data_IF_951136732748
#
_entry.id   IF_951136732748
#
_cell.length_a   1.000
_cell.length_b   1.000
_cell.length_c   1.000
_cell.angle_alpha   90.00
_cell.angle_beta   90.00
_cell.angle_gamma   90.00
#
_symmetry.space_group_name_H-M   'P 1'
#
loop_
_entity.id
_entity.type
_entity.pdbx_description
1 polymer ?
#
# COMPACT_ATOMS: atom_id res chain seq x y z
N UNK A 1 -19.17 33.82 26.71
CA UNK A 1 -19.24 33.21 27.98
C UNK A 1 -18.58 32.04 28.40
N UNK A 2 -17.05 32.68 28.78
CA UNK A 2 -17.05 33.23 30.01
C UNK A 2 -17.67 31.89 31.06
N UNK A 3 -17.17 30.72 31.21
CA UNK A 3 -15.79 30.67 32.36
C UNK A 3 -15.29 29.61 32.40
N UNK A 4 -14.15 29.34 32.41
CA UNK A 4 -13.34 28.72 33.40
C UNK A 4 -13.58 27.95 34.15
N UNK A 5 -12.89 26.93 35.02
CA UNK A 5 -12.85 26.76 36.74
C UNK A 5 -13.21 25.03 36.56
N UNK A 6 -12.21 24.11 36.43
CA UNK A 6 -12.40 23.12 37.58
C UNK A 6 -12.67 22.29 38.83
N UNK A 7 -12.98 21.84 39.07
CA UNK A 7 -12.79 21.02 40.32
C UNK A 7 -13.69 19.95 40.42
N UNK A 8 -13.03 18.52 40.01
CA UNK A 8 -11.90 17.12 40.81
C UNK A 8 -12.79 16.37 42.05
N UNK A 9 -12.04 15.37 42.00
CA UNK A 9 -12.69 14.33 43.12
C UNK A 9 -14.01 14.15 43.39
N UNK A 10 -14.14 12.60 43.30
CA UNK A 10 -14.13 11.81 44.35
C UNK A 10 -14.72 10.54 43.33
N UNK A 11 -13.49 9.16 43.07
CA UNK A 11 -13.10 7.97 43.65
C UNK A 11 -14.19 6.67 43.41
N UNK A 12 -13.76 5.69 42.77
CA UNK A 12 -14.19 4.15 43.15
C UNK A 12 -14.81 3.19 42.61
N UNK A 13 -15.14 2.87 41.87
CA UNK A 13 -15.31 1.13 41.74
C UNK A 13 -16.78 0.83 41.66
N UNK A 14 -17.63 0.40 40.34
CA UNK A 14 -17.68 -0.84 40.65
C UNK A 14 -18.41 -1.33 39.18
N UNK A 15 -18.12 -2.57 38.65
CA UNK A 15 -17.79 -3.53 37.70
C UNK A 15 -19.42 -3.99 38.22
N UNK A 16 -20.62 -3.73 37.12
CA UNK A 16 -21.72 -4.59 37.04
C UNK A 16 -22.16 -4.39 35.74
N UNK A 17 -22.40 -5.73 35.00
CA UNK A 17 -23.01 -5.90 33.60
C UNK A 17 -24.50 -5.52 33.73
N UNK A 18 -23.97 -5.02 31.82
CA UNK A 18 -24.89 -5.09 31.33
C UNK A 18 -24.60 -4.05 29.74
N UNK A 19 -24.06 -4.71 28.78
CA UNK A 19 -24.26 -4.26 27.53
C UNK A 19 -24.43 -5.34 26.50
N UNK A 20 -25.14 -6.27 26.77
CA UNK A 20 -25.96 -7.05 25.52
C UNK A 20 -27.12 -6.18 24.85
N UNK A 21 -26.54 -6.11 23.91
CA UNK A 21 -27.57 -5.43 22.41
C UNK A 21 -26.62 -4.89 21.28
N UNK A 22 -26.24 -5.39 20.71
CA UNK A 22 -26.51 -4.42 18.99
C UNK A 22 -25.36 -3.89 18.39
N UNK A 23 -24.81 -4.43 17.43
CA UNK A 23 -24.31 -4.09 16.48
C UNK A 23 -22.56 -4.18 15.95
N UNK A 24 -22.53 -5.17 15.49
CA UNK A 24 -21.61 -5.64 14.16
C UNK A 24 -20.27 -5.12 14.01
N UNK A 25 -19.24 -6.20 14.35
CA UNK A 25 -18.26 -6.62 13.47
C UNK A 25 -17.25 -4.99 12.66
N UNK A 26 -16.59 -4.46 13.08
CA UNK A 26 -15.38 -3.93 12.39
C UNK A 26 -14.36 -4.68 13.01
N UNK A 27 -13.75 -6.18 11.82
CA UNK A 27 -12.32 -6.71 12.74
C UNK A 27 -11.55 -5.58 13.05
N UNK A 28 -10.98 -5.23 13.82
CA UNK A 28 -9.06 -5.33 14.11
C UNK A 28 -8.36 -6.03 13.10
N UNK A 29 -8.39 -4.98 11.89
CA UNK A 29 -7.41 -5.51 10.53
C UNK A 29 -5.82 -5.34 11.48
N UNK A 30 -5.28 -6.09 11.87
CA UNK A 30 -4.13 -5.88 12.56
C UNK A 30 -3.13 -5.92 11.12
N UNK A 31 -2.64 -4.49 10.98
CA UNK A 31 -1.98 -4.05 9.67
C UNK A 31 -0.48 -4.84 9.54
N UNK A 32 -0.80 -5.83 8.10
CA UNK A 32 0.71 -5.74 7.89
C UNK A 32 0.73 -4.97 6.80
N UNK A 33 1.74 -4.04 6.63
CA UNK A 33 2.47 -3.32 5.12
C UNK A 33 2.54 -4.44 4.74
N UNK A 34 1.98 -5.32 4.21
CA UNK A 34 2.06 -6.08 2.22
C UNK A 34 2.47 -5.05 1.19
N UNK A 35 3.90 -4.29 1.33
CA UNK A 35 4.18 -4.07 0.02
C UNK A 35 4.19 -5.59 -0.71
N UNK A 36 3.05 -5.98 -1.34
CA UNK A 36 3.29 -7.45 -2.21
C UNK A 36 3.37 -5.84 -3.22
N UNK A 37 4.74 -6.65 -3.86
CA UNK A 37 5.18 -6.50 -5.16
C UNK A 37 3.94 -7.12 -6.34
N UNK A 38 3.22 -6.27 -6.55
CA UNK A 38 2.21 -6.98 -7.95
C UNK A 38 2.28 -6.39 -9.03
N UNK A 39 2.67 -6.68 -10.08
CA UNK A 39 2.54 -6.72 -11.43
C UNK A 39 0.87 -5.89 -11.74
N UNK A 40 1.49 -4.12 -12.03
CA UNK A 40 -0.01 -3.71 -12.62
C UNK A 40 -0.29 -4.27 -14.05
N UNK A 41 0.54 -4.44 -14.62
CA UNK A 41 0.03 -4.93 -15.35
C UNK A 41 -0.80 -6.10 -16.02
N UNK A 42 -0.48 -7.28 -15.18
CA UNK A 42 -1.53 -8.48 -15.53
C UNK A 42 -2.36 -8.27 -14.00
N UNK A 43 -2.02 -7.74 -13.39
CA UNK A 43 -2.27 -7.88 -11.67
C UNK A 43 -2.52 -9.10 -10.90
N UNK A 44 -1.52 -9.91 -11.00
CA UNK A 44 -1.10 -10.52 -10.01
C UNK A 44 0.11 -10.35 -9.37
N UNK A 45 0.29 -11.32 -8.06
CA UNK A 45 1.51 -11.22 -7.33
C UNK A 45 2.73 -11.40 -7.94
N UNK A 46 3.79 -10.45 -7.59
CA UNK A 46 5.15 -10.93 -7.76
C UNK A 46 5.14 -12.58 -7.33
N UNK A 47 5.66 -13.77 -7.70
CA UNK A 47 5.96 -14.96 -6.36
C UNK A 47 7.93 -15.07 -6.55
N UNK A 48 8.58 -15.77 -5.80
CA UNK A 48 9.31 -16.28 -5.91
C UNK A 48 9.56 -17.08 -6.47
N UNK A 49 10.84 -16.69 -7.92
CA UNK A 49 11.05 -17.48 -8.97
C UNK A 49 10.39 -17.27 -9.87
N UNK A 50 9.52 -16.12 -10.30
CA UNK A 50 9.28 -15.38 -11.77
C UNK A 50 10.38 -14.77 -12.00
N UNK A 51 10.62 -14.71 -13.19
CA UNK A 51 11.12 -12.99 -13.67
C UNK A 51 10.70 -12.22 -13.58
N UNK A 52 11.09 -11.51 -13.11
CA UNK A 52 10.47 -9.82 -12.67
C UNK A 52 11.62 -8.85 -13.16
N UNK A 53 11.43 -7.83 -13.54
CA UNK A 53 12.08 -6.68 -14.33
C UNK A 53 11.88 -5.43 -13.53
N UNK A 54 13.02 -4.63 -12.76
CA UNK A 54 12.82 -3.49 -12.28
C UNK A 54 13.25 -2.30 -13.53
N UNK A 55 12.24 -1.24 -13.47
CA UNK A 55 12.89 -0.45 -14.10
C UNK A 55 13.68 1.25 -13.51
N UNK A 56 14.45 1.71 -14.28
CA UNK A 56 15.15 2.63 -14.08
C UNK A 56 14.66 3.55 -12.94
N UNK A 57 12.87 3.60 -13.03
CA UNK A 57 11.97 4.39 -12.32
C UNK A 57 11.75 3.55 -10.62
N UNK A 58 12.66 2.69 -10.76
CA UNK A 58 12.17 1.61 -9.27
C UNK A 58 11.07 1.13 -9.30
N UNK A 59 10.38 0.96 -10.44
CA UNK A 59 9.29 -0.25 -10.32
C UNK A 59 9.22 -1.33 -10.57
N UNK A 60 8.69 -2.52 -10.15
CA UNK A 60 8.81 -3.85 -10.70
C UNK A 60 7.51 -4.05 -11.30
N UNK A 61 8.07 -5.02 -12.19
CA UNK A 61 6.90 -5.81 -12.28
C UNK A 61 7.60 -7.27 -12.97
N UNK A 62 6.55 -8.44 -13.76
CA UNK A 62 7.31 -9.70 -14.92
C UNK A 62 8.03 -8.85 -15.78
N UNK A 63 9.14 -9.52 -15.95
CA UNK A 63 9.46 -9.61 -17.02
C UNK A 63 8.98 -9.63 -17.49
N UNK A 64 7.64 -10.66 -19.05
CA UNK A 64 7.37 -10.90 -19.82
C UNK A 64 6.13 -9.49 -20.00
N UNK A 65 5.74 -8.85 -19.08
CA UNK A 65 4.42 -8.23 -18.66
C UNK A 65 5.55 -6.74 -19.47
N UNK A 66 6.22 -6.53 -18.74
CA UNK A 66 7.17 -5.05 -18.58
C UNK A 66 7.57 -4.86 -20.19
N UNK A 67 8.17 -6.22 -20.87
CA UNK A 67 8.66 -6.16 -22.51
C UNK A 67 7.95 -6.00 -22.73
N UNK A 68 6.62 -6.63 -23.08
CA UNK A 68 5.36 -6.13 -23.70
C UNK A 68 4.78 -5.00 -24.03
N UNK A 69 5.02 -4.53 -22.65
CA UNK A 69 4.47 -3.37 -22.89
C UNK A 69 5.36 -2.62 -23.45
N UNK A 70 6.66 -2.17 -23.47
CA UNK A 70 7.81 -1.68 -23.64
C UNK A 70 7.66 -1.62 -24.81
N UNK A 71 7.20 -2.64 -25.93
CA UNK A 71 7.29 -3.02 -27.59
C UNK A 71 6.42 -1.59 -27.74
N UNK A 72 5.64 -1.04 -27.32
CA UNK A 72 4.54 -0.23 -27.70
C UNK A 72 4.78 1.21 -27.03
N UNK A 73 4.98 1.11 -25.94
CA UNK A 73 5.01 2.44 -24.69
C UNK A 73 6.42 2.67 -24.26
N UNK A 74 7.62 2.95 -24.28
CA UNK A 74 8.55 3.04 -23.31
C UNK A 74 8.64 3.73 -22.49
N UNK A 75 7.35 3.77 -21.55
CA UNK A 75 7.27 4.67 -20.39
C UNK A 75 6.54 3.57 -19.25
N UNK A 76 6.92 3.93 -17.85
CA UNK A 76 6.59 3.39 -16.33
C UNK A 76 5.24 3.28 -17.12
N UNK A 77 4.41 2.02 -16.85
CA UNK A 77 2.86 2.62 -16.17
C UNK A 77 2.14 2.53 -15.54
N UNK A 78 3.57 2.93 -14.13
CA UNK A 78 3.13 3.41 -13.02
C UNK A 78 3.12 5.27 -13.41
N UNK A 79 4.61 5.47 -13.15
CA UNK A 79 4.97 6.90 -13.18
C UNK A 79 4.77 7.40 -14.82
N UNK A 80 5.22 7.26 -15.20
CA UNK A 80 5.31 7.44 -17.21
C UNK A 80 6.60 7.79 -17.73
N UNK A 81 7.36 7.60 -16.59
CA UNK A 81 8.62 7.94 -16.72
C UNK A 81 9.11 7.46 -17.85
N UNK A 82 10.12 8.08 -19.28
CA UNK A 82 10.70 6.86 -20.05
C UNK A 82 11.98 6.75 -19.37
N UNK A 83 12.08 5.07 -19.91
CA UNK A 83 12.79 4.21 -19.54
C UNK A 83 14.35 4.36 -20.61
N UNK A 84 14.00 4.83 -21.97
CA UNK A 84 15.31 5.03 -22.30
C UNK A 84 16.23 5.94 -22.04
N UNK A 85 15.60 7.47 -21.56
CA UNK A 85 16.29 8.42 -21.15
C UNK A 85 17.64 8.26 -20.17
N UNK A 86 17.68 6.92 -19.97
CA UNK A 86 18.45 6.50 -18.76
C UNK A 86 19.97 6.08 -19.14
N UNK A 87 19.86 5.34 -20.73
CA UNK A 87 20.95 5.23 -21.06
C UNK A 87 22.09 6.10 -21.83
N UNK A 88 23.19 6.60 -21.37
CA UNK A 88 24.53 7.32 -22.24
C UNK A 88 24.42 6.51 -23.28
N UNK A 89 23.50 6.86 -24.62
CA UNK A 89 23.98 6.42 -25.92
C UNK A 89 25.37 6.65 -26.10
N UNK A 90 26.71 6.37 -25.32
CA UNK A 90 27.91 5.65 -26.52
C UNK A 90 28.08 5.32 -27.72
N UNK A 91 28.09 6.75 -28.44
CA UNK A 91 28.20 6.67 -30.13
C UNK A 91 29.78 6.24 -30.53
#
# INVERSE_FOLDING_TARGET
MFTEFANNFISANKVSTDWFSQRKLHGKQDGEEDTEEKCTICLSMLEEGEDVRRLPCMHLFHQVCVDQWLITNKKCPICRVDIEAQLPTES
#
